data_IF_099671518108
#
_entry.id   IF_099671518108
#
_cell.length_a   1.000
_cell.length_b   1.000
_cell.length_c   1.000
_cell.angle_alpha   90.00
_cell.angle_beta   90.00
_cell.angle_gamma   90.00
#
_symmetry.space_group_name_H-M   'P 1'
#
loop_
_entity.id
_entity.type
_entity.pdbx_description
1 polymer ?
#
# COMPACT_ATOMS: atom_id res chain seq x y z
N UNK A 1 -9.93 -7.77 -4.01
CA UNK A 1 -10.04 -6.38 -3.80
C UNK A 1 -9.84 -6.46 -2.48
N UNK A 2 -8.99 -4.99 -1.92
CA UNK A 2 -8.82 -4.90 -0.48
C UNK A 2 -10.33 -4.40 0.07
N UNK A 3 -11.10 -4.38 1.21
CA UNK A 3 -11.99 -3.47 1.47
C UNK A 3 -11.92 -3.17 2.92
N UNK A 4 -10.55 -3.12 3.67
CA UNK A 4 -10.37 -2.57 4.69
C UNK A 4 -9.69 -1.23 3.97
N UNK A 5 -8.96 -0.64 3.17
CA UNK A 5 -8.85 0.62 2.86
C UNK A 5 -9.88 1.01 2.11
N UNK A 6 -11.00 0.58 1.50
CA UNK A 6 -12.49 1.38 1.56
C UNK A 6 -12.72 1.91 2.76
N UNK A 7 -13.00 1.08 4.11
CA UNK A 7 -13.32 1.64 5.29
C UNK A 7 -12.77 2.66 5.75
N UNK A 8 -11.60 2.38 5.77
CA UNK A 8 -10.05 3.30 6.39
C UNK A 8 -10.84 5.00 5.69
N UNK A 9 -10.53 4.74 4.03
CA UNK A 9 -10.96 6.04 3.43
C UNK A 9 -12.29 6.57 3.43
N UNK A 10 -13.47 6.02 3.23
CA UNK A 10 -15.17 6.41 4.12
C UNK A 10 -14.61 7.30 5.40
N UNK A 11 -13.64 6.63 5.81
CA UNK A 11 -13.75 7.23 7.54
C UNK A 11 -12.71 8.28 7.58
N UNK A 12 -12.23 9.19 6.48
CA UNK A 12 -11.80 9.91 6.34
C UNK A 12 -9.85 9.58 6.80
N UNK A 13 -9.76 8.32 6.94
CA UNK A 13 -7.81 8.27 6.93
C UNK A 13 -7.39 7.99 5.26
N UNK A 14 -6.36 9.01 5.10
CA UNK A 14 -5.64 9.09 3.78
C UNK A 14 -4.93 7.78 3.27
N UNK A 15 -4.90 7.52 1.85
CA UNK A 15 -4.26 6.40 2.26
C UNK A 15 -2.73 6.18 1.48
N UNK A 16 -2.16 5.79 2.14
CA UNK A 16 0.02 5.23 1.53
C UNK A 16 -0.43 3.83 0.86
N UNK A 17 -0.36 3.99 -0.67
CA UNK A 17 -0.31 2.73 -1.17
C UNK A 17 0.32 2.26 -1.99
N UNK A 18 0.77 1.07 -2.57
CA UNK A 18 1.17 1.00 -3.95
C UNK A 18 0.02 1.21 -4.62
N UNK A 19 0.24 1.42 -6.28
CA UNK A 19 -0.66 1.33 -7.62
C UNK A 19 -1.41 -0.08 -7.95
N UNK A 20 -1.93 -1.04 -6.87
CA UNK A 20 -2.74 -2.51 -6.95
C UNK A 20 -3.97 -2.55 -6.25
N UNK A 21 -4.48 -3.18 -7.03
CA UNK A 21 -5.74 -3.59 -6.32
C UNK A 21 -7.06 -2.29 -6.69
N UNK A 22 -7.47 -2.42 -5.05
CA UNK A 22 -8.71 -1.59 -5.10
C UNK A 22 -7.78 0.06 -4.87
N UNK A 23 -6.86 0.09 -4.33
CA UNK A 23 -6.04 1.31 -4.19
C UNK A 23 -6.23 2.11 -5.81
N UNK A 24 -5.83 0.63 -7.19
CA UNK A 24 -6.49 2.19 -8.16
C UNK A 24 -7.81 2.53 -8.25
N UNK A 25 -8.83 2.17 -7.88
CA UNK A 25 -9.87 2.48 -7.89
C UNK A 25 -10.50 3.85 -7.16
N UNK A 26 -9.25 3.48 -5.74
CA UNK A 26 -9.48 4.59 -4.82
C UNK A 26 -9.38 5.56 -5.45
N UNK A 27 -7.88 5.90 -5.63
CA UNK A 27 -7.13 6.66 -6.13
C UNK A 27 -7.49 7.38 -7.24
N UNK A 28 -8.41 6.62 -8.26
CA UNK A 28 -9.19 7.24 -9.57
C UNK A 28 -10.15 8.16 -9.10
N UNK A 29 -10.91 7.77 -7.60
CA UNK A 29 -12.09 8.46 -7.00
C UNK A 29 -11.80 9.62 -6.24
N UNK A 30 -11.14 9.65 -5.16
CA UNK A 30 -10.37 10.51 -4.58
C UNK A 30 -9.41 11.65 -5.27
N UNK A 31 -8.91 11.04 -6.30
CA UNK A 31 -7.71 12.04 -6.83
C UNK A 31 -6.58 12.14 -6.89
N UNK A 32 -5.55 11.69 -7.22
CA UNK A 32 -4.29 11.94 -7.14
C UNK A 32 -3.33 12.67 -5.98
N UNK A 33 -3.94 13.99 -5.62
CA UNK A 33 -3.20 14.99 -4.76
C UNK A 33 -3.85 14.43 -3.45
N UNK A 34 -5.17 13.57 -3.01
CA UNK A 34 -5.77 13.01 -2.16
C UNK A 34 -5.02 11.62 -1.12
N UNK A 35 -3.89 11.39 -2.07
CA UNK A 35 -3.55 9.48 -1.76
C UNK A 35 -2.39 9.92 -2.36
N UNK A 36 -1.24 9.47 -1.37
CA UNK A 36 0.15 9.28 -1.03
C UNK A 36 0.57 8.00 -1.77
N UNK A 37 0.82 8.31 -3.15
CA UNK A 37 1.35 6.82 -3.98
C UNK A 37 2.76 6.65 -3.82
N UNK A 38 3.53 5.34 -3.56
CA UNK A 38 4.63 4.68 -3.88
C UNK A 38 4.99 3.63 -4.18
N UNK A 39 6.29 3.05 -4.42
CA UNK A 39 6.48 1.82 -4.85
C UNK A 39 6.46 1.37 -6.47
N UNK A 40 6.80 0.35 -6.73
CA UNK A 40 6.70 0.17 -8.22
C UNK A 40 5.17 -0.47 -9.12
N UNK A 41 5.05 -0.12 -10.03
CA UNK A 41 3.73 -0.64 -10.77
C UNK A 41 4.01 -2.05 -11.17
N UNK A 42 3.01 -2.37 -11.67
CA UNK A 42 2.63 -3.70 -12.05
C UNK A 42 3.64 -3.81 -13.14
N UNK A 43 3.72 -3.32 -14.14
CA UNK A 43 4.82 -3.47 -15.57
C UNK A 43 6.07 -3.27 -14.64
N UNK A 44 6.43 -1.92 -13.82
CA UNK A 44 7.89 -2.07 -13.51
C UNK A 44 8.47 -3.28 -12.42
N UNK A 45 7.33 -4.09 -11.64
CA UNK A 45 7.41 -5.34 -11.32
C UNK A 45 8.11 -6.44 -12.16
N UNK A 46 7.58 -6.73 -12.95
CA UNK A 46 7.45 -7.48 -14.60
C UNK A 46 8.73 -7.14 -14.97
N UNK A 47 9.08 -6.32 -15.17
CA UNK A 47 10.38 -5.78 -15.43
C UNK A 47 11.86 -5.74 -14.95
N UNK A 48 11.61 -5.47 -13.86
CA UNK A 48 12.44 -5.61 -12.34
C UNK A 48 12.72 -6.99 -12.70
N UNK A 49 11.90 -8.42 -12.29
CA UNK A 49 12.44 -9.24 -12.12
C UNK A 49 12.90 -10.13 -12.92
N UNK A 50 11.99 -9.81 -14.23
CA UNK A 50 12.93 -9.96 -15.63
C UNK A 50 14.70 -10.03 -15.85
N UNK A 51 14.87 -9.08 -15.30
CA UNK A 51 16.23 -8.65 -15.53
C UNK A 51 17.02 -9.02 -15.10
N UNK A 52 16.25 -9.74 -13.78
CA UNK A 52 17.43 -10.64 -12.61
C UNK A 52 17.88 -9.94 -11.28
N UNK A 53 16.25 -9.37 -11.01
CA UNK A 53 16.72 -8.67 -9.69
C UNK A 53 17.29 -9.33 -8.48
N UNK A 54 18.45 -8.60 -7.87
CA UNK A 54 19.39 -8.64 -6.86
C UNK A 54 18.92 -7.62 -5.78
N UNK A 55 18.29 -8.56 -4.85
CA UNK A 55 17.91 -7.93 -3.21
C UNK A 55 19.11 -7.28 -2.89
N UNK A 56 20.99 -7.70 -2.69
CA UNK A 56 21.69 -7.40 -2.10
C UNK A 56 22.25 -5.71 -2.61
N UNK A 57 22.20 -5.71 -4.01
CA UNK A 57 22.68 -4.79 -5.07
C UNK A 57 21.56 -3.68 -4.12
N UNK A 58 20.45 -3.64 -4.23
CA UNK A 58 19.46 -2.56 -3.63
C UNK A 58 19.80 -1.84 -1.91
N UNK A 59 20.30 -3.26 -1.22
CA UNK A 59 20.70 -2.54 -0.02
C UNK A 59 22.26 -1.94 0.17
N UNK A 60 23.37 -2.40 -0.72
CA UNK A 60 24.51 -2.18 -1.24
C UNK A 60 24.46 -0.64 -1.69
N UNK A 61 23.57 -0.19 -2.19
CA UNK A 61 22.82 1.23 -2.89
C UNK A 61 22.30 2.32 -1.76
N UNK A 62 21.59 1.34 -1.29
CA UNK A 62 20.65 2.30 0.14
C UNK A 62 21.50 2.42 2.14
N UNK A 63 22.00 3.15 2.31
CA UNK A 63 23.07 3.35 3.27
C UNK A 63 22.44 2.93 4.65
N UNK A 64 21.05 3.92 4.71
CA UNK A 64 19.67 3.74 5.73
C UNK A 64 19.29 2.10 5.79
N UNK A 65 18.65 1.61 4.90
CA UNK A 65 18.61 0.32 4.86
C UNK A 65 19.34 -0.84 5.15
N UNK A 66 20.39 -0.64 4.79
CA UNK A 66 21.77 -1.45 5.47
C UNK A 66 21.73 -1.57 6.37
N UNK A 67 21.61 -0.43 7.01
CA UNK A 67 21.59 0.09 8.82
C UNK A 67 20.98 -0.73 9.33
N UNK A 68 19.76 -0.92 8.75
CA UNK A 68 18.17 -1.53 9.47
C UNK A 68 18.67 -2.65 9.30
N UNK A 69 18.92 -3.46 8.09
CA UNK A 69 19.23 -4.89 8.17
C UNK A 69 20.79 -5.25 8.77
N UNK A 70 21.34 -4.75 8.96
CA UNK A 70 22.44 -4.79 9.96
C UNK A 70 22.19 -5.01 11.13
N UNK A 71 21.24 -3.65 12.19
CA UNK A 71 21.03 -3.99 13.28
C UNK A 71 20.05 -5.65 13.29
N UNK A 72 19.04 -5.51 12.98
CA UNK A 72 18.09 -6.36 12.83
C UNK A 72 18.81 -7.95 13.30
N UNK A 73 19.58 -8.20 12.10
CA UNK A 73 20.84 -9.23 11.83
C UNK A 73 21.31 -9.41 13.10
N UNK A 74 22.08 -8.02 14.10
CA UNK A 74 23.07 -8.60 14.81
C UNK A 74 22.20 -8.92 16.04
N UNK A 75 20.85 -8.92 16.20
CA UNK A 75 20.35 -9.03 17.96
C UNK A 75 19.62 -7.96 18.27
N UNK A 76 19.99 -6.80 17.67
CA UNK A 76 19.71 -5.10 18.53
C UNK A 76 18.72 -5.28 19.05
N UNK A 77 16.90 -5.89 18.39
CA UNK A 77 15.97 -6.11 18.79
C UNK A 77 15.28 -7.14 19.60
N UNK A 78 16.29 -7.81 19.66
CA UNK A 78 16.14 -9.57 20.40
C UNK A 78 16.95 -10.48 21.23
N UNK A 79 17.38 -9.06 22.00
CA UNK A 79 18.64 -9.51 23.66
C UNK A 79 19.68 -10.18 23.09
N UNK A 80 20.28 -9.36 21.78
CA UNK A 80 20.99 -10.41 21.31
C UNK A 80 20.91 -11.39 20.56
N UNK A 81 20.33 -12.05 20.43
CA UNK A 81 20.12 -13.36 19.40
C UNK A 81 19.72 -12.99 17.99
N UNK A 82 21.10 -13.40 17.28
CA UNK A 82 20.91 -13.07 15.86
C UNK A 82 20.65 -14.38 14.97
N UNK A 83 19.66 -15.25 16.06
CA UNK A 83 19.19 -15.99 14.74
C UNK A 83 17.52 -16.35 15.39
N UNK A 84 17.15 -15.46 15.99
CA UNK A 84 15.17 -14.91 16.07
C UNK A 84 14.74 -14.40 14.36
N UNK A 85 15.40 -13.05 14.00
CA UNK A 85 14.87 -12.87 12.74
C UNK A 85 15.87 -13.54 11.62
N UNK A 86 16.50 -14.70 11.57
CA UNK A 86 17.20 -15.50 10.38
C UNK A 86 16.26 -15.64 9.58
N UNK A 87 15.33 -16.06 9.36
CA UNK A 87 14.27 -16.48 8.10
C UNK A 87 14.00 -15.54 7.31
N UNK A 88 13.21 -14.82 8.56
CA UNK A 88 12.78 -13.11 7.49
C UNK A 88 13.78 -12.63 6.49
N UNK A 89 15.70 -12.39 7.05
CA UNK A 89 16.12 -11.53 6.75
C UNK A 89 16.49 -12.83 5.64
N UNK A 90 17.16 -13.94 5.72
CA UNK A 90 17.46 -14.37 4.89
C UNK A 90 16.52 -14.77 3.64
N UNK A 91 15.24 -14.72 3.74
CA UNK A 91 13.67 -13.92 2.84
C UNK A 91 14.51 -12.75 1.54
N UNK A 92 14.47 -11.93 2.72
CA UNK A 92 14.67 -10.76 1.91
C UNK A 92 15.96 -11.00 1.34
N UNK A 93 17.18 -11.40 1.61
CA UNK A 93 18.19 -11.57 1.16
C UNK A 93 18.59 -12.05 -0.18
N UNK A 94 17.99 -13.06 -0.31
CA UNK A 94 17.77 -14.47 -0.93
C UNK A 94 17.06 -14.11 -2.47
N UNK A 95 15.83 -14.12 -1.95
CA UNK A 95 14.78 -13.82 -3.19
C UNK A 95 14.21 -12.73 -3.39
N UNK A 96 13.35 -11.55 -1.74
CA UNK A 96 12.29 -10.89 -1.76
C UNK A 96 11.28 -10.83 -2.78
N UNK A 97 10.67 -11.66 -2.36
CA UNK A 97 9.84 -12.18 -3.61
C UNK A 97 8.54 -11.04 -3.63
N UNK A 98 8.55 -10.44 -2.60
CA UNK A 98 7.83 -9.11 -2.57
C UNK A 98 8.00 -7.56 -3.14
N UNK A 99 9.29 -8.14 -3.41
CA UNK A 99 10.05 -6.76 -3.09
C UNK A 99 10.18 -6.02 -2.51
N UNK A 100 9.90 -6.18 -1.37
CA UNK A 100 10.02 -5.17 -0.50
C UNK A 100 11.16 -4.82 -0.08
N UNK A 101 12.32 -4.75 -0.31
CA UNK A 101 13.55 -4.13 -0.40
C UNK A 101 13.58 -3.25 -1.57
N UNK A 102 13.20 -3.62 -2.52
CA UNK A 102 12.95 -2.80 -3.90
C UNK A 102 12.14 -1.40 -3.68
N UNK A 103 10.96 -1.76 -2.85
CA UNK A 103 10.03 -0.17 -2.71
C UNK A 103 10.44 0.38 -1.40
N UNK A 104 11.20 0.10 -0.48
CA UNK A 104 11.63 0.78 0.72
C UNK A 104 12.01 1.91 0.81
N UNK A 105 13.01 2.39 -0.27
CA UNK A 105 12.90 3.58 -0.30
C UNK A 105 12.09 4.69 -0.82
N UNK A 106 11.04 4.11 -2.02
CA UNK A 106 9.89 5.23 -1.99
C UNK A 106 9.26 4.99 -0.77
N UNK A 107 8.56 4.21 -0.33
CA UNK A 107 8.26 3.93 1.05
C UNK A 107 8.20 4.69 1.99
N UNK A 108 9.72 5.32 2.44
CA UNK A 108 10.25 5.98 3.17
C UNK A 108 9.69 7.42 2.83
N UNK A 109 10.19 7.58 1.18
CA UNK A 109 10.22 8.95 1.12
C UNK A 109 8.46 9.40 0.96
N UNK A 110 7.41 8.50 0.74
CA UNK A 110 6.18 8.65 0.61
C UNK A 110 5.75 9.01 2.14
N UNK A 111 6.17 8.13 3.15
CA UNK A 111 6.21 8.73 4.62
C UNK A 111 6.46 10.07 4.98
N UNK A 112 7.61 10.04 4.36
CA UNK A 112 7.89 11.65 4.89
C UNK A 112 7.18 12.87 4.50
N UNK A 113 6.18 12.10 2.91
CA UNK A 113 5.58 13.30 2.21
C UNK A 113 4.14 13.34 3.19
N UNK A 114 3.62 12.41 3.56
CA UNK A 114 2.50 11.87 5.16
C UNK A 114 3.00 12.85 6.27
N UNK A 115 4.22 12.60 6.53
CA UNK A 115 4.49 13.52 7.89
C UNK A 115 4.52 15.14 7.46
N UNK A 116 5.11 15.12 6.03
CA UNK A 116 4.90 17.17 5.82
C UNK A 116 3.33 17.15 5.96
N UNK A 117 2.79 16.18 5.20
CA UNK A 117 1.16 16.81 4.88
C UNK A 117 0.24 17.14 5.94
N UNK A 118 0.70 16.18 7.13
CA UNK A 118 -0.04 16.12 8.56
C UNK A 118 0.11 17.17 9.07
N UNK A 119 1.30 18.28 8.99
CA UNK A 119 1.72 19.12 9.68
C UNK A 119 0.98 20.42 9.22
N UNK A 120 0.27 20.21 8.05
CA UNK A 120 -0.61 21.10 7.25
C UNK A 120 -2.24 21.13 7.29
N UNK A 121 -2.45 21.41 9.00
CA UNK A 121 -4.00 20.75 8.93
C UNK A 121 -5.21 21.08 8.19
N UNK A 122 -5.56 21.99 7.61
CA UNK A 122 -5.78 22.72 6.71
C UNK A 122 -6.18 21.95 5.53
N UNK A 123 -4.70 21.67 5.15
CA UNK A 123 -4.98 20.69 3.69
C UNK A 123 -5.48 19.37 4.01
N UNK A 124 -4.76 18.43 4.87
CA UNK A 124 -5.00 17.50 5.69
C UNK A 124 -6.41 17.22 5.71
N UNK A 125 -7.15 17.81 6.58
CA UNK A 125 -8.80 18.10 6.77
C UNK A 125 -9.16 18.02 5.19
N UNK A 126 -9.11 18.94 4.72
CA UNK A 126 -9.60 18.64 3.19
C UNK A 126 -9.68 17.72 2.91
N UNK A 127 -8.56 17.07 2.55
CA UNK A 127 -8.20 15.78 1.79
C UNK A 127 -8.85 14.91 2.26
N UNK A 128 -9.18 14.36 3.67
CA UNK A 128 -9.61 13.30 4.52
C UNK A 128 -11.03 13.70 4.24
N UNK A 129 -11.70 15.38 4.31
CA UNK A 129 -13.05 15.26 3.55
C UNK A 129 -13.65 14.64 2.12
N UNK A 130 -12.77 14.86 1.44
CA UNK A 130 -12.68 14.43 0.04
C UNK A 130 -12.87 13.44 -0.20
N UNK A 131 -11.87 12.27 0.56
CA UNK A 131 -11.33 10.59 0.50
C UNK A 131 -13.17 10.72 1.42
N UNK A 132 -13.42 10.77 1.96
CA UNK A 132 -14.91 10.42 2.76
C UNK A 132 -16.17 10.22 1.45
N UNK A 133 -16.45 11.79 1.10
CA UNK A 133 -17.17 12.36 -0.12
C UNK A 133 -17.23 11.46 -1.19
N UNK A 134 -16.12 11.29 -1.61
CA UNK A 134 -16.05 10.20 -2.72
C UNK A 134 -15.59 8.68 -2.97
N UNK A 135 -15.54 8.11 -1.93
CA UNK A 135 -15.56 6.76 -1.48
C UNK A 135 -17.25 5.92 -1.39
N UNK A 136 -18.31 6.98 -1.76
CA UNK A 136 -19.53 6.51 -1.90
C UNK A 136 -19.77 5.16 -3.16
N UNK A 137 -18.85 5.60 -3.81
CA UNK A 137 -18.75 4.10 -4.68
C UNK A 137 -18.50 2.38 -4.61
N UNK A 138 -17.83 2.55 -3.17
CA UNK A 138 -17.38 1.37 -2.49
C UNK A 138 -18.18 0.83 -1.79
N UNK A 139 -19.87 1.74 -1.40
CA UNK A 139 -20.78 0.80 -1.07
C UNK A 139 -21.08 -0.79 -2.07
N UNK A 140 -21.25 -1.62 -0.89
CA UNK A 140 -21.68 -2.64 -1.28
C UNK A 140 -23.41 -2.95 -1.51
N UNK A 141 -24.04 -1.98 -1.46
CA UNK A 141 -25.51 -1.60 -2.29
C UNK A 141 -25.03 -1.81 -3.95
N UNK A 142 -23.87 -0.70 -4.28
CA UNK A 142 -23.69 -0.98 -5.73
C UNK A 142 -23.06 -2.60 -6.19
N UNK A 143 -22.40 -2.84 -5.18
CA UNK A 143 -22.06 -3.86 -5.71
C UNK A 143 -23.04 -4.62 -6.13
N UNK A 144 -23.89 -5.33 -4.91
CA UNK A 144 -25.06 -5.77 -5.00
C UNK A 144 -25.86 -5.76 -6.42
N UNK A 145 -26.49 -4.61 -6.30
CA UNK A 145 -27.45 -3.95 -7.75
C UNK A 145 -26.34 -4.78 -8.55
N UNK A 146 -25.29 -4.69 -8.84
CA UNK A 146 -24.84 -4.88 -10.19
C UNK A 146 -24.53 -6.43 -10.36
N UNK A 147 -24.30 -7.21 -9.04
CA UNK A 147 -24.33 -8.44 -9.52
C UNK A 147 -25.85 -9.32 -9.55
N UNK A 148 -26.35 -8.49 -9.29
CA UNK A 148 -27.90 -8.90 -9.42
C UNK A 148 -28.85 -8.47 -11.06
N UNK A 149 -27.93 -7.21 -11.70
CA UNK A 149 -28.66 -6.91 -12.73
C UNK A 149 -28.11 -7.90 -14.14
N UNK A 150 -26.18 -7.87 -13.90
CA UNK A 150 -25.22 -8.65 -14.78
C UNK A 150 -25.37 -10.20 -14.73
N UNK A 151 -25.41 -10.55 -13.58
CA UNK A 151 -25.20 -12.26 -12.95
C UNK A 151 -26.11 -12.68 -12.68
N UNK A 152 -27.01 -12.67 -11.82
CA UNK A 152 -27.83 -13.29 -10.95
C UNK A 152 -28.87 -12.89 -11.71
N UNK A 153 -29.68 -12.17 -12.59
CA UNK A 153 -30.86 -11.32 -13.11
C UNK A 153 -31.95 -11.54 -12.42
N UNK A 154 -31.68 -11.09 -11.67
CA UNK A 154 -33.09 -10.56 -10.13
C UNK A 154 -33.53 -9.62 -10.14
N UNK A 155 -34.88 -9.40 -9.99
CA UNK A 155 -35.44 -7.88 -9.83
C UNK A 155 -35.63 -7.73 -8.25
N UNK A 156 -35.66 -6.79 -7.86
CA UNK A 156 -36.32 -6.04 -5.96
C UNK A 156 -37.39 -6.48 -6.08
N UNK A 157 -38.08 -7.55 -5.38
CA UNK A 157 -39.07 -7.91 -4.71
C UNK A 157 -40.06 -7.15 -3.74
N UNK A 158 -40.83 -6.04 -3.99
CA UNK A 158 -41.20 -5.33 -2.90
C UNK A 158 -42.17 -6.37 -1.98
N UNK A 159 -41.93 -6.05 -0.66
CA UNK A 159 -42.83 -6.78 0.37
C UNK A 159 -44.27 -5.50 0.43
N UNK A 160 -45.33 -6.27 0.42
CA UNK A 160 -46.78 -5.93 0.83
C UNK A 160 -47.02 -5.80 2.66
#
# INVERSE_FOLDING_TARGET
SGTGNMKFALNGALTIGTLDGANVEIRERVGADNFFLFGLTVEEVFALKSKGYDPRAVIEGDPELKQVIDQISAGVFSDGDPTLFEPIIRSLLDRDEFLVLADYRAYVDAQDEVEKGYRDVDTWTRKSILNAARCGFFSSDRAMRQYAADIWKVEPLPVR
#
